data_IF_011095473667
#
_entry.id   IF_011095473667
#
_cell.length_a   1.000
_cell.length_b   1.000
_cell.length_c   1.000
_cell.angle_alpha   90.00
_cell.angle_beta   90.00
_cell.angle_gamma   90.00
#
_symmetry.space_group_name_H-M   'P 1'
#
loop_
_entity.id
_entity.type
_entity.pdbx_description
1 polymer ?
#
# COMPACT_ATOMS: atom_id res chain seq x y z
N UNK A 1 1.65 -14.39 -20.65
CA UNK A 1 1.29 -13.25 -19.85
C UNK A 1 1.77 -13.74 -18.53
N UNK A 2 1.53 -12.34 -17.79
CA UNK A 2 1.95 -12.34 -16.20
C UNK A 2 0.86 -12.98 -15.53
N UNK A 3 0.80 -13.92 -14.92
CA UNK A 3 -0.16 -14.52 -13.98
C UNK A 3 0.12 -13.80 -12.40
N UNK A 4 -1.01 -12.95 -12.16
CA UNK A 4 -1.16 -12.21 -10.95
C UNK A 4 -2.24 -12.08 -10.03
N UNK A 5 -1.75 -11.89 -8.72
CA UNK A 5 -3.20 -11.17 -7.82
C UNK A 5 -2.75 -10.55 -6.94
N UNK A 6 -3.85 -9.80 -6.52
CA UNK A 6 -3.75 -7.96 -6.16
C UNK A 6 -4.24 -8.15 -4.73
N UNK A 7 -3.35 -7.31 -3.43
CA UNK A 7 -3.95 -7.36 -2.03
C UNK A 7 -4.47 -6.02 -1.90
N UNK A 8 -5.51 -5.50 -1.50
CA UNK A 8 -5.91 -3.45 -1.08
C UNK A 8 -6.97 -3.83 -0.81
N UNK A 9 -7.26 -2.35 -0.14
CA UNK A 9 -8.40 -1.81 0.18
C UNK A 9 -8.64 -1.02 -0.15
N UNK A 10 -7.88 0.44 -0.16
CA UNK A 10 -8.73 1.54 0.05
C UNK A 10 -8.33 2.48 -1.47
N UNK A 11 -8.95 3.43 -1.62
CA UNK A 11 -9.22 4.12 -3.36
C UNK A 11 -7.23 4.44 -3.55
N UNK A 12 -6.60 4.97 -2.65
CA UNK A 12 -5.30 4.71 -2.85
C UNK A 12 -4.65 3.74 -3.40
N UNK A 13 -5.38 2.19 -3.53
CA UNK A 13 -4.94 0.86 -4.35
C UNK A 13 -5.40 0.91 -6.00
N UNK A 14 -6.68 1.35 -5.87
CA UNK A 14 -7.11 1.30 -7.56
C UNK A 14 -5.87 1.89 -8.80
N UNK A 15 -5.53 2.83 -8.66
CA UNK A 15 -4.24 2.92 -9.56
C UNK A 15 -3.66 2.10 -9.47
N UNK A 16 -3.21 1.24 -8.81
CA UNK A 16 -1.92 -0.01 -9.29
C UNK A 16 -2.92 -1.02 -9.27
N UNK A 17 -4.13 -1.42 -9.08
CA UNK A 17 -5.02 -2.47 -9.61
C UNK A 17 -5.24 -2.36 -11.20
N UNK A 18 -5.43 -1.00 -11.58
CA UNK A 18 -6.24 -0.91 -12.85
C UNK A 18 -4.78 -1.11 -13.81
N UNK A 19 -3.66 -0.78 -13.34
CA UNK A 19 -2.46 -1.01 -14.15
C UNK A 19 -2.02 -2.35 -14.24
N UNK A 20 -2.22 -3.00 -12.89
CA UNK A 20 -1.56 -4.66 -12.69
C UNK A 20 -3.10 -5.73 -13.73
N UNK A 21 -4.13 -5.46 -13.68
CA UNK A 21 -5.22 -5.70 -14.44
C UNK A 21 -5.09 -5.79 -16.11
N UNK A 22 -4.26 -4.78 -16.75
CA UNK A 22 -4.10 -3.88 -17.74
C UNK A 22 -2.79 -5.00 -18.63
N UNK A 23 -1.89 -5.02 -17.52
CA UNK A 23 -0.33 -5.92 -18.01
C UNK A 23 -0.52 -7.22 -17.58
N UNK A 24 -1.58 -7.79 -16.77
CA UNK A 24 -1.19 -9.27 -16.22
C UNK A 24 -2.52 -9.90 -16.54
N UNK A 25 -1.88 -11.30 -16.31
CA UNK A 25 -3.26 -12.11 -16.11
C UNK A 25 -4.20 -11.99 -14.46
N UNK A 26 -4.64 -10.85 -14.37
CA UNK A 26 -4.86 -11.10 -12.85
C UNK A 26 -6.10 -12.11 -12.55
N UNK A 27 -5.70 -12.87 -11.59
CA UNK A 27 -6.45 -14.40 -11.56
C UNK A 27 -7.42 -13.68 -10.08
N UNK A 28 -7.06 -13.20 -9.23
CA UNK A 28 -8.36 -13.06 -8.07
C UNK A 28 -7.31 -11.19 -7.68
N UNK A 29 -8.27 -10.67 -6.95
CA UNK A 29 -8.35 -9.61 -5.74
C UNK A 29 -8.59 -10.05 -4.53
N UNK A 30 -7.87 -9.50 -3.58
CA UNK A 30 -8.27 -9.93 -2.13
C UNK A 30 -8.03 -8.39 -1.10
N UNK A 31 -9.31 -8.45 -0.48
CA UNK A 31 -9.81 -7.17 0.15
C UNK A 31 -10.22 -7.51 1.33
N UNK A 32 -9.77 -6.85 2.48
CA UNK A 32 -11.09 -7.09 3.60
C UNK A 32 -12.50 -6.71 3.27
N UNK A 33 -12.88 -7.43 4.48
CA UNK A 33 -14.40 -7.58 4.57
C UNK A 33 -15.66 -6.45 4.81
N UNK A 34 -16.57 -6.44 3.80
CA UNK A 34 -17.23 -5.20 4.07
C UNK A 34 -17.16 -4.57 5.02
N UNK A 35 -17.45 -3.44 5.65
CA UNK A 35 -17.44 -2.93 6.91
C UNK A 35 -18.67 -2.07 7.09
N UNK A 36 -19.26 -1.68 7.96
CA UNK A 36 -20.42 -0.33 8.49
C UNK A 36 -19.30 0.49 7.95
N UNK A 37 -19.88 1.84 7.24
CA UNK A 37 -19.49 3.12 6.50
C UNK A 37 -21.13 3.86 7.13
N UNK A 38 -20.27 5.43 7.35
CA UNK A 38 -21.07 6.31 7.17
C UNK A 38 -22.02 6.13 8.72
N UNK A 39 -23.45 7.29 8.37
CA UNK A 39 -24.25 7.17 9.50
C UNK A 39 -25.36 6.22 9.33
N UNK A 40 -25.55 5.44 8.56
CA UNK A 40 -26.37 4.84 8.38
C UNK A 40 -25.92 3.28 9.05
N UNK A 41 -24.63 2.90 9.16
CA UNK A 41 -23.63 1.45 9.80
C UNK A 41 -23.99 0.38 9.02
N UNK A 42 -24.47 0.63 7.49
CA UNK A 42 -24.79 -0.55 6.69
C UNK A 42 -23.33 -0.39 6.23
N UNK A 43 -23.12 -2.55 6.11
CA UNK A 43 -21.82 -2.90 5.70
C UNK A 43 -21.44 -1.72 4.15
N UNK A 44 -20.73 -1.28 3.53
CA UNK A 44 -20.41 -1.12 2.26
C UNK A 44 -19.16 -1.89 1.85
N UNK A 45 -19.02 -1.90 0.42
CA UNK A 45 -17.71 -2.66 -0.03
C UNK A 45 -16.29 -1.53 0.15
N UNK A 46 -15.30 -2.31 -0.14
CA UNK A 46 -13.90 -1.56 -0.53
C UNK A 46 -14.03 -1.32 -1.49
N UNK A 47 -13.34 0.10 -1.85
CA UNK A 47 -13.00 1.22 -3.29
C UNK A 47 -12.49 -0.26 -4.23
N UNK A 48 -11.84 -1.18 -3.44
CA UNK A 48 -10.69 -2.04 -4.34
C UNK A 48 -11.80 -3.59 -4.53
N UNK A 49 -12.87 -4.11 -3.84
CA UNK A 49 -14.12 -4.37 -4.53
C UNK A 49 -14.84 -4.45 -5.42
N UNK A 50 -15.65 -2.51 -5.23
CA UNK A 50 -16.00 -1.85 -6.10
C UNK A 50 -15.50 -2.35 -7.66
N UNK A 51 -14.28 -1.98 -8.11
CA UNK A 51 -13.19 -1.77 -8.96
C UNK A 51 -13.10 -3.47 -9.39
N UNK A 52 -13.06 -4.51 -8.45
CA UNK A 52 -12.88 -5.50 -8.85
C UNK A 52 -14.01 -6.36 -9.82
N UNK A 53 -15.11 -5.64 -9.32
CA UNK A 53 -16.52 -6.42 -9.76
C UNK A 53 -16.78 -5.62 -10.79
N UNK A 54 -16.40 -4.35 -11.27
CA UNK A 54 -16.39 -3.16 -12.58
C UNK A 54 -15.43 -4.24 -13.24
N UNK A 55 -14.49 -4.81 -12.95
CA UNK A 55 -13.32 -5.47 -13.97
C UNK A 55 -13.39 -6.63 -14.30
N UNK A 56 -14.23 -7.14 -13.59
CA UNK A 56 -15.00 -9.08 -13.52
C UNK A 56 -14.06 -9.68 -12.78
N UNK A 57 -12.87 -9.57 -12.30
CA UNK A 57 -11.79 -10.21 -11.67
C UNK A 57 -12.51 -10.79 -10.35
N UNK A 58 -12.42 -12.03 -9.93
CA UNK A 58 -12.74 -12.26 -8.63
C UNK A 58 -12.47 -12.27 -7.66
N UNK A 59 -12.89 -11.87 -6.07
CA UNK A 59 -12.79 -11.06 -5.14
C UNK A 59 -12.43 -12.42 -3.88
N UNK A 60 -11.74 -12.05 -3.20
CA UNK A 60 -11.61 -12.84 -1.73
C UNK A 60 -11.36 -12.00 -0.52
N UNK A 61 -12.53 -12.02 0.28
CA UNK A 61 -12.64 -11.44 1.41
C UNK A 61 -12.04 -12.36 2.66
N UNK A 62 -11.52 -12.72 3.09
CA UNK A 62 -10.64 -13.13 4.02
C UNK A 62 -11.05 -12.69 5.13
N UNK A 63 -11.79 -13.33 6.07
CA UNK A 63 -12.12 -12.88 7.60
C UNK A 63 -10.71 -13.51 8.75
N UNK A 64 -10.08 -14.86 8.11
CA UNK A 64 -8.87 -15.16 9.01
C UNK A 64 -7.98 -15.54 8.07
N UNK A 65 -6.58 -15.23 8.71
CA UNK A 65 -5.02 -16.12 8.28
C UNK A 65 -5.26 -17.29 7.15
N UNK A 66 -6.07 -18.45 7.86
CA UNK A 66 -6.31 -19.51 7.11
C UNK A 66 -7.34 -19.86 5.34
N UNK A 67 -7.89 -18.28 5.75
CA UNK A 67 -9.05 -18.32 4.67
C UNK A 67 -8.32 -17.70 3.41
N UNK A 68 -7.61 -16.51 4.23
CA UNK A 68 -6.41 -15.99 2.80
C UNK A 68 -5.54 -16.76 2.31
N UNK A 69 -5.11 -17.74 3.48
CA UNK A 69 -4.01 -18.75 2.81
C UNK A 69 -4.64 -19.82 1.56
N UNK A 70 -5.92 -20.23 2.05
CA UNK A 70 -6.26 -21.34 1.00
C UNK A 70 -7.00 -20.70 0.15
N UNK A 71 -7.72 -19.10 0.15
CA UNK A 71 -8.14 -18.55 -0.99
C UNK A 71 -6.85 -18.40 -2.18
N UNK A 72 -6.34 -18.01 -1.35
CA UNK A 72 -4.78 -17.57 -2.24
C UNK A 72 -4.06 -18.88 -2.79
N UNK A 73 -4.56 -20.12 -2.02
CA UNK A 73 -4.09 -21.10 -2.71
C UNK A 73 -4.50 -21.69 -3.69
N UNK A 74 -6.13 -21.32 -3.64
CA UNK A 74 -7.12 -21.92 -4.93
C UNK A 74 -6.86 -21.10 -5.97
N UNK A 75 -6.17 -19.15 -6.37
CA UNK A 75 -5.31 -19.13 -7.30
C UNK A 75 -4.82 -19.52 -8.18
N UNK A 76 -3.56 -20.73 -7.76
CA UNK A 76 -2.38 -21.29 -8.08
C UNK A 76 -3.04 -21.30 -9.58
N UNK A 77 -1.86 -21.36 -10.75
CA UNK A 77 -0.46 -21.02 -10.23
C UNK A 77 -0.82 -19.74 -10.90
N UNK A 78 0.00 -18.80 -9.85
CA UNK A 78 0.51 -17.50 -10.57
C UNK A 78 1.57 -16.75 -9.89
N UNK A 79 2.66 -16.12 -10.97
CA UNK A 79 3.85 -15.41 -10.59
C UNK A 79 3.91 -14.70 -9.98
N UNK A 80 3.08 -13.74 -9.80
CA UNK A 80 3.77 -12.46 -8.63
C UNK A 80 1.96 -12.42 -7.53
N UNK A 81 2.27 -11.72 -6.18
CA UNK A 81 1.30 -11.07 -5.53
C UNK A 81 1.37 -9.75 -5.97
N UNK A 82 1.02 -8.77 -5.51
CA UNK A 82 1.06 -7.45 -5.77
C UNK A 82 -0.29 -6.68 -4.59
N UNK A 83 0.60 -6.21 -3.25
CA UNK A 83 0.07 -5.13 -2.24
C UNK A 83 0.36 -4.02 -2.05
N UNK A 84 -1.18 -3.36 -1.98
CA UNK A 84 -1.22 -1.50 -1.79
C UNK A 84 -1.67 -1.81 -0.86
N UNK A 85 -1.69 -1.27 0.04
CA UNK A 85 -2.35 -0.71 1.53
C UNK A 85 -3.69 -1.81 1.56
N UNK A 86 -3.43 -2.98 1.92
CA UNK A 86 -4.11 -3.98 2.00
C UNK A 86 -4.58 -4.01 3.69
N UNK A 87 -4.16 -3.33 4.79
CA UNK A 87 -4.41 -3.32 6.30
C UNK A 87 -4.49 -4.60 6.96
N UNK A 88 -3.77 -5.47 6.38
CA UNK A 88 -3.59 -6.90 7.16
C UNK A 88 -2.41 -7.14 6.58
N UNK A 89 -2.03 -8.23 7.83
CA UNK A 89 -0.51 -8.82 7.85
C UNK A 89 -0.85 -10.58 7.04
N UNK A 90 -0.27 -10.14 5.89
CA UNK A 90 -0.16 -11.71 4.95
C UNK A 90 0.69 -12.63 5.36
N UNK A 91 0.18 -13.80 6.04
CA UNK A 91 1.11 -14.38 6.73
C UNK A 91 2.66 -15.44 5.79
N UNK A 92 3.57 -15.80 6.05
CA UNK A 92 4.59 -16.18 5.17
C UNK A 92 3.92 -17.64 4.36
N UNK A 93 3.52 -17.99 4.67
CA UNK A 93 2.72 -19.52 4.20
C UNK A 93 1.61 -18.61 2.79
N UNK A 94 0.99 -17.74 2.82
CA UNK A 94 0.74 -17.27 1.57
C UNK A 94 1.77 -16.48 0.62
N UNK A 95 2.65 -15.89 1.21
CA UNK A 95 3.97 -15.27 0.43
C UNK A 95 4.05 -16.34 -0.46
N UNK A 96 4.95 -17.49 0.06
CA UNK A 96 5.13 -18.50 -0.69
C UNK A 96 4.41 -19.43 -1.71
N UNK A 97 3.26 -18.74 -1.87
CA UNK A 97 2.47 -19.33 -2.84
C UNK A 97 2.91 -19.06 -4.44
N UNK A 98 2.91 -17.74 -4.15
CA UNK A 98 3.70 -17.21 -5.65
C UNK A 98 4.79 -17.63 -6.01
N UNK A 99 5.28 -17.69 -7.35
CA UNK A 99 6.24 -18.29 -8.04
C UNK A 99 7.19 -17.29 -7.55
N UNK A 100 7.58 -16.23 -7.67
CA UNK A 100 8.46 -14.96 -7.91
C UNK A 100 8.42 -14.05 -6.32
N UNK A 101 7.34 -15.06 -5.38
CA UNK A 101 7.37 -13.99 -4.12
C UNK A 101 5.72 -12.48 -4.40
N UNK A 102 6.01 -11.82 -3.10
CA UNK A 102 4.56 -10.59 -3.42
C UNK A 102 5.49 -9.35 -3.28
N UNK A 103 5.21 -8.76 -3.98
CA UNK A 103 5.47 -6.79 -3.80
C UNK A 103 4.40 -6.05 -3.20
N UNK A 104 5.27 -4.94 -2.29
CA UNK A 104 4.31 -4.72 -1.21
C UNK A 104 4.71 -2.70 -1.96
N UNK A 105 3.68 -1.92 -2.83
CA UNK A 105 4.11 -0.95 -2.80
C UNK A 105 4.03 -0.07 -1.81
N UNK A 106 4.99 0.65 -0.78
CA UNK A 106 5.02 1.16 0.01
C UNK A 106 5.05 2.99 0.16
N UNK A 107 4.35 3.80 1.18
CA UNK A 107 4.01 5.32 0.66
C UNK A 107 5.36 6.10 1.35
N UNK A 108 6.13 5.71 1.22
CA UNK A 108 7.29 6.36 1.45
C UNK A 108 9.21 5.54 0.86
N UNK A 109 10.08 6.50 1.07
CA UNK A 109 11.08 6.03 0.98
C UNK A 109 11.68 5.16 1.79
N UNK A 110 11.43 3.98 1.47
CA UNK A 110 12.32 3.02 2.82
C UNK A 110 13.78 2.99 2.77
N UNK A 111 14.28 2.98 3.36
CA UNK A 111 13.86 2.36 5.29
C UNK A 111 13.01 3.31 5.89
N UNK A 112 12.91 4.72 5.83
CA UNK A 112 12.18 6.07 6.37
C UNK A 112 10.76 5.44 6.06
N UNK A 113 10.10 5.61 7.78
CA UNK A 113 8.59 5.42 7.86
C UNK A 113 8.08 4.13 7.40
N UNK A 114 8.43 3.09 7.87
CA UNK A 114 8.17 1.43 7.92
C UNK A 114 6.67 1.69 8.60
N UNK A 115 5.88 0.60 8.26
CA UNK A 115 4.70 1.08 9.03
C UNK A 115 3.39 1.63 8.16
N UNK A 116 2.20 2.09 9.01
CA UNK A 116 0.91 2.46 8.51
C UNK A 116 0.21 3.35 8.07
N UNK A 117 0.98 4.83 8.57
CA UNK A 117 1.08 5.89 8.13
C UNK A 117 2.09 6.88 7.72
N UNK A 118 2.88 6.22 6.48
CA UNK A 118 4.15 6.94 6.48
C UNK A 118 4.00 8.37 5.73
N UNK A 119 2.49 8.56 4.88
CA UNK A 119 2.23 9.69 4.59
C UNK A 119 2.01 10.92 5.89
N UNK A 120 1.25 10.01 6.56
CA UNK A 120 1.16 11.45 7.59
C UNK A 120 2.10 11.34 8.27
N UNK A 121 3.01 10.60 8.44
CA UNK A 121 4.22 11.02 9.31
C UNK A 121 4.78 11.74 8.89
N UNK A 122 5.61 11.55 7.42
CA UNK A 122 6.31 12.69 6.42
C UNK A 122 6.23 14.11 6.28
N UNK A 123 4.33 14.29 6.28
CA UNK A 123 4.11 15.59 6.83
C UNK A 123 4.12 16.64 7.74
N UNK A 124 3.74 15.57 8.98
CA UNK A 124 4.35 15.84 10.00
C UNK A 124 5.77 15.96 10.64
N UNK A 125 6.74 15.39 10.57
CA UNK A 125 8.09 15.38 10.15
C UNK A 125 8.77 16.99 9.62
N UNK A 126 7.39 17.52 8.52
CA UNK A 126 8.03 18.40 7.45
C UNK A 126 9.13 18.16 6.65
N UNK A 127 8.89 17.44 6.32
CA UNK A 127 9.70 16.71 5.14
C UNK A 127 9.45 17.69 3.07
N UNK A 128 10.62 17.98 3.01
CA UNK A 128 9.90 18.65 1.83
C UNK A 128 10.16 17.51 1.03
N UNK A 129 10.40 16.02 0.84
CA UNK A 129 9.71 15.05 -0.40
C UNK A 129 9.68 13.81 0.33
N UNK A 130 8.88 12.95 -0.67
CA UNK A 130 8.62 11.42 0.46
C UNK A 130 8.84 10.93 -1.08
N UNK A 131 8.36 9.70 -1.63
CA UNK A 131 8.04 8.98 -2.28
C UNK A 131 7.17 7.56 -2.04
N UNK A 132 7.72 6.75 -2.74
CA UNK A 132 6.91 5.51 -3.23
C UNK A 132 8.28 4.37 -3.07
N UNK A 133 8.20 3.30 -2.76
CA UNK A 133 9.05 1.97 -2.39
C UNK A 133 8.59 0.90 -2.94
N UNK A 134 9.08 0.01 -4.26
CA UNK A 134 8.55 -1.52 -4.10
C UNK A 134 9.50 -2.65 -3.50
N UNK A 135 9.06 -3.03 -2.11
CA UNK A 135 9.67 -4.26 -2.04
C UNK A 135 9.45 -5.45 -2.42
N UNK A 136 10.15 -6.49 -2.17
CA UNK A 136 9.71 -7.94 -1.91
C UNK A 136 9.58 -8.19 -0.90
N UNK A 137 8.42 -8.47 -0.55
CA UNK A 137 7.55 -9.16 0.88
C UNK A 137 8.83 -9.91 2.03
N UNK A 138 8.87 -9.66 2.65
CA UNK A 138 9.36 -10.73 4.07
C UNK A 138 8.22 -10.62 5.38
N UNK A 139 9.03 -11.59 6.03
CA UNK A 139 8.39 -11.99 7.36
C UNK A 139 8.04 -10.68 7.99
N UNK A 140 8.78 -9.63 7.80
CA UNK A 140 9.27 -8.37 8.86
C UNK A 140 8.00 -7.19 8.41
N UNK A 141 8.08 -6.40 9.24
CA UNK A 141 7.01 -4.98 8.54
C UNK A 141 7.89 -4.16 7.62
N UNK A 142 7.53 -4.08 6.62
CA UNK A 142 8.35 -3.95 5.42
C UNK A 142 9.67 -3.28 5.57
N UNK A 143 10.39 -4.40 5.66
CA UNK A 143 11.96 -4.66 6.30
C UNK A 143 12.44 -5.37 4.72
N UNK A 144 11.57 -6.02 3.54
CA UNK A 144 12.01 -6.79 2.76
C UNK A 144 13.09 -5.76 2.25
N UNK A 145 13.51 -6.16 0.97
CA UNK A 145 15.20 -5.85 -0.15
C UNK A 145 13.89 -4.73 -0.77
N UNK A 146 14.49 -3.20 -0.96
CA UNK A 146 14.02 -2.55 -2.16
C UNK A 146 14.24 -3.05 -3.63
N UNK A 147 13.10 -2.74 -4.74
CA UNK A 147 13.01 -3.39 -5.84
C UNK A 147 13.36 -2.02 -6.59
N UNK A 148 12.53 -0.88 -6.46
CA UNK A 148 12.80 0.52 -6.90
C UNK A 148 11.95 1.39 -6.13
N UNK A 149 12.05 2.95 -6.39
CA UNK A 149 11.46 3.43 -5.49
C UNK A 149 11.85 5.07 -6.40
N UNK A 150 10.64 6.10 -6.03
CA UNK A 150 10.53 7.26 -6.84
C UNK A 150 10.08 8.26 -6.12
N UNK A 151 11.08 9.43 -6.09
CA UNK A 151 10.50 10.21 -5.02
C UNK A 151 9.38 11.22 -5.76
N UNK A 152 8.88 11.97 -4.85
CA UNK A 152 7.89 13.00 -4.66
C UNK A 152 8.03 13.95 -3.98
N UNK A 153 8.18 15.38 -4.35
CA UNK A 153 8.24 16.49 -3.54
C UNK A 153 6.32 16.86 -2.99
N UNK A 154 6.67 17.03 -1.61
CA UNK A 154 5.66 17.76 -1.10
C UNK A 154 5.52 19.33 -1.10
N UNK A 155 4.46 19.22 -2.12
CA UNK A 155 4.19 20.96 -1.71
C UNK A 155 3.74 21.93 -0.61
N UNK A 156 3.91 22.84 -0.24
CA UNK A 156 3.02 23.24 0.78
C UNK A 156 2.04 23.46 1.23
N UNK A 157 0.96 22.95 0.18
CA UNK A 157 -0.43 23.00 0.57
C UNK A 157 -0.64 21.54 0.18
N UNK A 158 0.48 20.91 0.06
CA UNK A 158 -0.28 19.16 0.29
C UNK A 158 -0.74 19.13 1.55
N UNK A 159 -1.82 18.20 1.30
CA UNK A 159 -2.41 17.54 2.59
C UNK A 159 -2.13 15.83 2.18
N UNK A 160 -2.50 15.15 3.79
CA UNK A 160 -2.51 13.76 3.23
C UNK A 160 -3.29 13.22 2.41
N UNK A 161 -4.20 13.81 2.00
CA UNK A 161 -5.03 12.87 1.03
C UNK A 161 -4.34 13.18 -0.65
N UNK A 162 -4.15 14.48 -0.35
CA UNK A 162 -3.67 15.18 -2.03
C UNK A 162 -2.56 14.22 -2.27
N UNK A 163 -1.60 14.29 -0.88
CA UNK A 163 0.17 13.36 -1.15
C UNK A 163 -0.55 12.30 -1.55
N UNK A 164 -1.47 11.18 -1.03
CA UNK A 164 -1.75 10.03 -1.07
C UNK A 164 -2.00 10.09 -2.72
N UNK A 165 -2.85 10.59 -2.95
CA UNK A 165 -3.34 10.27 -5.13
C UNK A 165 -2.32 10.51 -5.56
N UNK A 166 -1.09 11.44 -5.28
CA UNK A 166 0.16 11.64 -6.23
C UNK A 166 1.20 10.36 -6.16
N UNK A 167 0.65 9.49 -5.08
CA UNK A 167 1.71 9.09 -4.45
C UNK A 167 1.49 7.46 -5.03
N UNK A 168 -0.12 7.35 -4.90
CA UNK A 168 -0.61 6.31 -6.18
C UNK A 168 -0.51 6.10 -7.16
N UNK A 169 -0.65 6.78 -7.85
CA UNK A 169 -0.17 7.75 -9.45
C UNK A 169 0.97 7.33 -9.66
N UNK A 170 1.76 7.31 -9.12
CA UNK A 170 3.45 7.42 -9.50
C UNK A 170 3.50 5.57 -9.11
N UNK A 171 3.22 5.19 -7.64
CA UNK A 171 3.28 3.72 -6.94
C UNK A 171 3.14 2.85 -8.25
N UNK A 172 1.54 3.31 -9.09
CA UNK A 172 1.20 2.42 -10.16
C UNK A 172 2.37 2.55 -11.30
N UNK A 173 2.71 3.72 -12.04
CA UNK A 173 3.31 3.96 -12.86
C UNK A 173 4.73 2.81 -12.76
N UNK A 174 5.40 3.13 -11.06
CA UNK A 174 6.62 2.50 -10.84
C UNK A 174 6.57 1.28 -11.12
N UNK A 175 5.34 0.20 -10.69
CA UNK A 175 4.68 -1.15 -11.26
C UNK A 175 4.84 -1.69 -12.30
N UNK A 176 4.55 -0.95 -13.52
CA UNK A 176 4.38 -0.92 -14.98
C UNK A 176 5.87 -1.53 -15.07
N UNK A 177 6.70 -0.68 -14.61
CA UNK A 177 8.28 -0.39 -15.38
C UNK A 177 8.83 -1.41 -15.13
N UNK A 178 8.46 -1.63 -13.53
CA UNK A 178 9.39 -2.63 -13.05
C UNK A 178 8.83 -4.21 -13.29
N UNK A 179 7.81 -4.59 -13.07
CA UNK A 179 7.27 -5.61 -13.13
C UNK A 179 7.64 -6.84 -14.22
N UNK A 180 7.79 -6.35 -15.41
CA UNK A 180 8.43 -7.15 -16.39
C UNK A 180 9.80 -7.81 -15.90
N UNK A 181 10.48 -7.05 -15.62
CA UNK A 181 11.86 -7.37 -15.20
C UNK A 181 11.93 -8.29 -13.94
N UNK A 182 11.37 -7.52 -12.90
CA UNK A 182 11.09 -8.27 -12.00
C UNK A 182 10.70 -9.88 -12.09
N UNK A 183 9.65 -10.30 -12.91
CA UNK A 183 9.60 -11.53 -13.28
C UNK A 183 10.49 -12.63 -14.18
N UNK A 184 10.84 -11.82 -14.92
CA UNK A 184 12.13 -12.58 -15.42
C UNK A 184 13.46 -12.51 -14.71
N UNK A 185 13.85 -11.92 -13.72
CA UNK A 185 15.13 -12.18 -12.99
C UNK A 185 15.80 -10.73 -13.22
N UNK A 186 15.56 -10.10 -13.78
CA UNK A 186 16.23 -8.91 -14.42
C UNK A 186 16.77 -7.59 -12.93
N UNK A 187 15.72 -7.69 -12.30
CA UNK A 187 16.21 -6.40 -11.03
C UNK A 187 16.85 -7.25 -10.02
N UNK A 188 17.88 -6.21 -9.62
CA UNK A 188 18.76 -6.45 -8.13
C UNK A 188 17.97 -5.67 -7.07
N UNK A 189 17.29 -6.85 -6.22
CA UNK A 189 17.23 -6.06 -4.90
C UNK A 189 18.34 -6.18 -3.97
N UNK A 190 17.62 -4.65 -3.38
CA UNK A 190 18.90 -4.28 -2.38
C UNK A 190 18.28 -4.13 -1.10
N UNK A 191 19.50 -4.77 -0.04
CA UNK A 191 18.59 -4.86 1.51
C UNK A 191 18.79 -3.49 1.61
N UNK A 192 17.72 -3.25 3.11
CA UNK A 192 17.52 -1.69 3.80
C UNK A 192 18.80 -1.84 4.44
N UNK A 193 19.04 -0.39 4.89
CA UNK A 193 20.22 -0.06 5.70
C UNK A 193 18.86 0.22 7.60
N UNK A 194 19.24 -0.96 8.24
CA UNK A 194 18.25 -0.78 9.60
C UNK A 194 18.57 0.29 10.19
N UNK A 195 19.84 1.12 9.91
CA UNK A 195 20.45 1.70 10.86
C UNK A 195 19.78 3.26 10.61
N UNK A 196 18.72 3.11 9.40
CA UNK A 196 18.04 4.33 8.98
C UNK A 196 16.78 4.28 8.62
N UNK A 197 16.54 3.05 9.54
CA UNK A 197 15.14 2.69 9.55
C UNK A 197 14.00 3.67 10.79
N UNK A 198 12.82 4.56 9.97
CA UNK A 198 12.26 5.37 10.96
C UNK A 198 10.67 4.78 11.09
N UNK A 199 9.80 4.95 11.84
CA UNK A 199 8.16 3.88 12.12
C UNK A 199 7.38 4.71 11.91
N UNK A 200 6.58 4.46 11.19
CA UNK A 200 5.10 5.34 10.84
C UNK A 200 4.09 4.63 11.45
N UNK A 201 3.93 4.41 12.98
CA UNK A 201 2.91 3.71 13.77
C UNK A 201 1.13 4.08 12.89
N UNK A 202 -0.08 3.43 13.11
CA UNK A 202 -1.09 4.04 12.57
C UNK A 202 -1.63 5.48 13.87
N UNK A 203 -2.04 6.06 12.88
CA UNK A 203 -2.86 7.43 13.26
C UNK A 203 -4.11 7.15 13.97
N UNK A 204 -4.05 7.48 15.43
CA UNK A 204 -5.38 7.26 16.48
C UNK A 204 -5.71 8.87 16.38
N UNK A 205 -7.35 8.77 16.32
CA UNK A 205 -7.99 10.50 16.24
C UNK A 205 -7.91 10.80 17.49
N UNK A 206 -6.96 10.43 18.36
CA UNK A 206 -6.93 11.45 19.67
C UNK A 206 -5.54 12.47 19.37
N UNK A 207 -4.77 11.74 18.50
CA UNK A 207 -4.00 12.50 17.83
C UNK A 207 -4.27 13.94 16.53
N UNK A 208 -5.30 13.81 16.66
CA UNK A 208 -5.79 15.02 15.31
C UNK A 208 -6.23 16.13 16.63
N UNK A 209 -6.06 16.05 17.69
CA UNK A 209 -6.34 17.32 18.23
C UNK A 209 -5.12 18.67 18.48
N UNK A 210 -5.77 19.48 18.39
CA UNK A 210 -4.32 20.78 18.18
C UNK A 210 -4.58 21.51 19.58
N UNK A 211 -2.97 21.77 19.97
CA UNK A 211 -2.61 22.36 21.24
C UNK A 211 -1.98 24.24 20.65
N UNK A 212 -3.04 24.83 20.70
CA UNK A 212 -2.68 26.09 20.27
C UNK A 212 -0.87 27.04 21.09
N UNK A 213 -0.81 25.90 22.04
CA UNK A 213 0.52 26.50 22.78
C UNK A 213 1.93 25.78 21.36
N UNK A 214 1.27 25.39 21.04
CA UNK A 214 2.56 25.20 19.48
C UNK A 214 3.00 25.94 18.60
N UNK A 215 3.89 26.01 18.27
CA UNK A 215 4.36 26.44 17.12
C UNK A 215 3.47 26.25 15.99
N UNK A 216 2.76 27.58 15.35
CA UNK A 216 1.79 27.74 13.95
C UNK A 216 2.45 26.48 13.15
N UNK A 217 3.29 26.36 12.44
CA UNK A 217 4.04 25.49 11.67
C UNK A 217 3.99 24.21 11.80
N UNK A 218 3.78 23.89 13.20
CA UNK A 218 4.05 22.81 13.38
C UNK A 218 2.08 22.36 13.70
N UNK A 219 1.45 22.92 13.74
CA UNK A 219 -0.31 23.19 14.01
C UNK A 219 -0.58 23.00 12.49
N UNK A 220 0.00 24.13 11.35
CA UNK A 220 -0.32 23.90 9.50
C UNK A 220 -0.17 22.32 9.54
N UNK A 221 0.81 21.68 10.04
CA UNK A 221 1.80 20.52 9.32
C UNK A 221 0.58 19.87 9.96
N UNK A 222 0.34 19.47 11.48
CA UNK A 222 -0.65 18.87 11.67
C UNK A 222 -2.04 18.92 11.01
N UNK A 223 -3.05 19.93 10.63
CA UNK A 223 -4.03 20.10 10.04
C UNK A 223 -3.58 19.31 8.58
N UNK A 224 -2.62 19.70 8.12
CA UNK A 224 -2.27 18.93 6.61
C UNK A 224 -2.24 17.28 6.72
N UNK A 225 -1.94 16.77 7.37
CA UNK A 225 -1.39 15.62 7.82
C UNK A 225 -2.22 14.74 7.85
N UNK A 226 -3.46 15.50 8.99
CA UNK A 226 -4.71 14.75 9.43
C UNK A 226 -6.18 14.90 8.47
N UNK A 227 -5.91 15.81 7.10
CA UNK A 227 -6.89 16.31 5.89
C UNK A 227 -6.69 15.25 5.06
N UNK A 228 -7.71 14.17 4.76
CA UNK A 228 -9.01 14.33 5.07
C UNK A 228 -9.61 13.73 6.49
N UNK A 229 -8.55 12.63 6.86
CA UNK A 229 -8.63 11.77 7.94
C UNK A 229 -7.26 11.78 8.72
N UNK A 230 -7.77 11.83 10.28
CA UNK A 230 -8.13 10.36 11.03
C UNK A 230 -9.89 11.01 10.85
#
# INVERSE_FOLDING_TARGET
MIRSIFLGTPLAAIPALGVIHRVTDLRLVVTQPDRPRGRSGRPRPSAVKEEALRLSVPVLQPRSRQELVNGVGEARPFDVGVLVAFGRIVPVSALRLANKGFLNLHFSLLPRWRGAAPIQHSILAGEGSTGVTIIEMDAGLDTGPVLASSVQVIAPEDTSGSLEEKLAFRGAQLLVDLLPDYVEGRVRPRAQDDAQATYAPKIEPAEAGLDFREPAGALARRVRAFNPRP
#
